data_IF_938408363260
#
_entry.id   IF_938408363260
#
_cell.length_a   1.000
_cell.length_b   1.000
_cell.length_c   1.000
_cell.angle_alpha   90.00
_cell.angle_beta   90.00
_cell.angle_gamma   90.00
#
_symmetry.space_group_name_H-M   'P 1'
#
loop_
_entity.id
_entity.type
_entity.pdbx_description
1 polymer ?
#
# COMPACT_ATOMS: atom_id res chain seq x y z
N UNK A 1 -3.97 -12.06 -5.90
CA UNK A 1 -3.65 -11.21 -7.34
C UNK A 1 -2.14 -11.92 -7.35
N UNK A 2 -1.23 -11.09 -6.12
CA UNK A 2 0.20 -11.02 -6.36
C UNK A 2 1.06 -11.79 -6.47
N UNK A 3 0.81 -13.03 -6.24
CA UNK A 3 1.07 -14.28 -6.51
C UNK A 3 1.60 -14.81 -7.38
N UNK A 4 0.39 -14.63 -8.50
CA UNK A 4 0.21 -14.48 -10.07
C UNK A 4 0.88 -13.56 -10.69
N UNK A 5 1.47 -12.41 -9.69
CA UNK A 5 2.12 -11.60 -10.42
C UNK A 5 3.78 -11.46 -10.09
N UNK A 6 4.17 -12.61 -9.51
CA UNK A 6 5.92 -13.16 -9.04
C UNK A 6 6.10 -12.84 -7.68
N UNK A 7 4.88 -12.19 -6.86
CA UNK A 7 5.41 -11.74 -5.36
C UNK A 7 5.79 -13.52 -4.72
N UNK A 8 6.69 -13.39 -3.60
CA UNK A 8 6.89 -14.40 -3.40
C UNK A 8 6.22 -14.66 -2.03
N UNK A 9 5.54 -15.86 -1.27
CA UNK A 9 4.78 -16.27 -0.35
C UNK A 9 5.28 -15.26 0.74
N UNK A 10 6.32 -15.30 1.09
CA UNK A 10 7.09 -14.79 2.34
C UNK A 10 6.89 -13.18 2.39
N UNK A 11 6.97 -12.54 1.35
CA UNK A 11 6.64 -11.16 0.94
C UNK A 11 5.20 -10.96 1.48
N UNK A 12 4.63 -11.40 1.13
CA UNK A 12 2.86 -11.38 0.80
C UNK A 12 2.63 -11.45 2.15
N UNK A 13 3.13 -12.58 2.94
CA UNK A 13 2.65 -12.23 4.29
C UNK A 13 3.38 -11.55 5.18
N UNK A 14 4.17 -11.39 4.89
CA UNK A 14 5.58 -9.80 5.61
C UNK A 14 4.20 -9.00 5.58
N UNK A 15 3.85 -8.64 4.52
CA UNK A 15 3.05 -7.17 4.27
C UNK A 15 1.52 -7.55 5.09
N UNK A 16 1.23 -8.78 5.37
CA UNK A 16 -0.19 -9.13 5.62
C UNK A 16 -0.38 -8.99 6.87
N UNK A 17 0.99 -9.56 7.67
CA UNK A 17 0.97 -10.12 9.30
C UNK A 17 1.54 -8.12 9.89
N UNK A 18 2.15 -7.23 9.02
CA UNK A 18 2.35 -5.67 9.27
C UNK A 18 2.64 -5.69 10.48
N UNK A 19 4.05 -7.03 10.86
CA UNK A 19 4.34 -7.22 12.17
C UNK A 19 5.94 -7.70 11.31
N UNK A 20 6.10 -8.56 10.86
CA UNK A 20 7.62 -8.75 10.29
C UNK A 20 8.51 -7.48 9.44
N UNK A 21 8.76 -6.47 10.10
CA UNK A 21 9.15 -5.28 9.26
C UNK A 21 11.14 -5.52 8.53
N UNK A 22 11.22 -6.85 9.38
CA UNK A 22 12.27 -6.98 8.60
C UNK A 22 12.73 -7.81 7.01
N UNK A 23 11.21 -8.58 7.27
CA UNK A 23 11.53 -8.63 5.37
C UNK A 23 11.18 -7.50 4.69
N UNK A 24 10.24 -6.52 5.06
CA UNK A 24 10.51 -5.37 4.07
C UNK A 24 11.46 -4.49 4.19
N UNK A 25 12.08 -4.60 5.28
CA UNK A 25 13.58 -3.85 5.07
C UNK A 25 14.54 -3.60 4.14
N UNK A 26 14.44 -5.26 3.50
CA UNK A 26 15.02 -5.28 2.31
C UNK A 26 14.12 -5.13 1.06
N UNK A 27 13.46 -4.07 1.30
CA UNK A 27 12.87 -3.43 -0.08
C UNK A 27 13.20 -1.61 -0.26
N UNK A 28 13.79 -1.54 -1.58
CA UNK A 28 14.31 -0.35 -1.67
C UNK A 28 13.60 0.63 -0.93
N UNK A 29 14.11 1.88 -0.56
CA UNK A 29 13.17 2.62 0.45
C UNK A 29 11.84 3.32 -0.32
N UNK A 30 11.65 3.51 -1.78
CA UNK A 30 10.43 3.99 -2.29
C UNK A 30 9.56 3.22 -2.49
N UNK A 31 9.98 2.04 -1.96
CA UNK A 31 8.37 0.53 -1.65
C UNK A 31 8.10 0.98 -0.08
N UNK A 32 9.18 1.10 0.60
CA UNK A 32 8.75 1.53 1.95
C UNK A 32 7.97 2.43 2.19
N UNK A 33 8.61 3.64 1.51
CA UNK A 33 7.52 4.90 1.50
C UNK A 33 6.26 4.67 0.85
N UNK A 34 6.14 3.96 -0.13
CA UNK A 34 4.72 3.95 -0.58
C UNK A 34 3.81 2.78 0.51
N UNK A 35 4.31 2.01 0.84
CA UNK A 35 3.73 1.16 1.89
C UNK A 35 3.44 1.73 3.24
N UNK A 36 4.29 2.79 4.00
CA UNK A 36 4.10 3.92 4.28
C UNK A 36 2.92 4.44 4.38
N UNK A 37 3.02 5.37 3.15
CA UNK A 37 2.02 6.08 2.49
C UNK A 37 0.56 5.57 2.46
N UNK A 38 0.21 4.71 1.76
CA UNK A 38 -0.68 3.80 1.84
C UNK A 38 -1.68 3.36 2.81
N UNK A 39 -0.40 2.90 4.36
CA UNK A 39 -1.51 3.05 5.48
C UNK A 39 -1.76 4.21 6.24
N UNK A 40 -1.47 5.18 5.89
CA UNK A 40 -1.72 6.46 5.89
C UNK A 40 -2.94 7.05 5.58
N UNK A 41 -2.93 6.78 4.17
CA UNK A 41 -3.95 7.13 3.35
C UNK A 41 -5.00 6.13 3.62
N UNK A 42 -5.39 4.94 4.15
CA UNK A 42 -6.19 4.37 4.34
C UNK A 42 -6.95 4.47 5.66
N UNK A 43 -6.21 5.34 6.36
CA UNK A 43 -7.07 5.64 7.95
C UNK A 43 -7.49 7.21 7.33
N UNK A 44 -6.88 8.08 6.59
CA UNK A 44 -7.12 9.42 6.16
C UNK A 44 -5.63 10.30 5.20
N UNK A 45 -6.31 10.85 4.27
CA UNK A 45 -5.22 11.44 3.00
C UNK A 45 -4.93 12.95 3.83
N UNK A 46 -5.72 13.15 5.00
CA UNK A 46 -4.87 14.14 5.71
C UNK A 46 -4.15 14.02 6.52
N UNK A 47 -3.51 12.64 7.38
CA UNK A 47 -2.59 12.11 7.94
C UNK A 47 -1.39 12.66 7.46
N UNK A 48 -1.14 12.59 6.04
CA UNK A 48 0.01 12.50 5.15
C UNK A 48 0.67 13.51 5.58
N UNK A 49 1.74 13.31 5.87
CA UNK A 49 2.76 14.76 6.62
C UNK A 49 3.51 15.01 5.49
N UNK A 50 4.29 16.28 5.06
CA UNK A 50 5.19 16.58 4.36
C UNK A 50 6.40 15.71 4.26
N UNK A 51 6.88 14.97 5.15
CA UNK A 51 8.29 14.11 5.82
C UNK A 51 8.05 13.09 5.00
N UNK A 52 6.70 12.21 5.00
CA UNK A 52 6.04 11.06 4.10
C UNK A 52 6.27 11.47 2.58
N UNK A 53 5.32 12.76 2.49
CA UNK A 53 5.50 13.00 1.05
C UNK A 53 6.65 13.45 0.42
N UNK A 54 7.75 14.05 1.00
CA UNK A 54 9.58 14.34 0.74
C UNK A 54 9.90 13.25 0.63
N UNK A 55 9.58 11.85 0.94
CA UNK A 55 10.42 10.52 1.04
C UNK A 55 10.09 9.97 -0.62
N UNK A 56 8.66 10.42 0.00
CA UNK A 56 7.71 9.78 -1.60
C UNK A 56 8.96 9.98 -3.20
N UNK A 57 8.82 11.32 -3.07
CA UNK A 57 8.69 12.32 -4.30
C UNK A 57 10.40 11.73 -4.19
N UNK A 58 11.61 11.28 -3.20
CA UNK A 58 12.64 10.95 -3.24
C UNK A 58 12.84 9.89 -4.20
N UNK A 59 11.89 8.98 -4.49
CA UNK A 59 12.27 7.69 -4.91
C UNK A 59 11.20 7.58 -5.95
N UNK A 60 10.11 8.94 -6.52
CA UNK A 60 9.58 8.47 -7.35
C UNK A 60 8.73 9.69 -8.18
N UNK A 61 8.47 9.84 -9.50
CA UNK A 61 7.85 11.00 -9.99
C UNK A 61 6.93 11.46 -9.74
N UNK A 62 6.26 12.57 -10.25
CA UNK A 62 5.05 13.36 -10.10
C UNK A 62 3.66 12.54 -10.68
N UNK A 63 4.05 11.54 -11.54
CA UNK A 63 2.92 10.83 -11.77
C UNK A 63 3.13 9.48 -11.54
N UNK A 64 4.06 9.28 -10.99
CA UNK A 64 4.27 7.66 -10.45
C UNK A 64 3.58 7.98 -9.34
N UNK A 65 3.57 9.25 -8.05
CA UNK A 65 3.04 9.18 -6.98
C UNK A 65 1.49 9.15 -7.16
N UNK A 66 0.77 10.24 -8.17
CA UNK A 66 -0.66 9.96 -8.57
C UNK A 66 -0.95 8.46 -8.96
N UNK A 67 -0.37 7.94 -9.75
CA UNK A 67 -0.45 6.40 -9.99
C UNK A 67 -0.50 5.54 -8.53
N UNK A 68 0.13 5.91 -7.45
CA UNK A 68 0.20 4.79 -6.29
C UNK A 68 -1.05 5.24 -5.29
N UNK A 69 -1.42 6.79 -5.76
CA UNK A 69 -2.78 7.21 -5.01
C UNK A 69 -3.98 7.19 -5.53
N UNK A 70 -3.91 6.55 -6.77
CA UNK A 70 -5.30 6.20 -7.46
C UNK A 70 -5.09 4.61 -7.10
N UNK A 71 -4.12 3.59 -7.02
CA UNK A 71 -4.41 2.18 -6.70
C UNK A 71 -4.96 2.18 -5.20
N UNK A 72 -4.02 3.13 -4.30
CA UNK A 72 -4.86 2.76 -3.08
C UNK A 72 -5.78 3.53 -2.92
N UNK A 73 -5.97 4.60 -3.55
CA UNK A 73 -7.86 5.03 -3.08
C UNK A 73 -8.97 4.09 -3.87
N UNK A 74 -8.86 3.19 -5.17
CA UNK A 74 -9.36 2.46 -5.61
C UNK A 74 -10.14 1.19 -5.08
N UNK A 75 -8.41 0.62 -4.33
CA UNK A 75 -8.68 -0.20 -3.47
C UNK A 75 -9.74 0.08 -1.88
N UNK A 76 -9.29 1.23 -1.61
CA UNK A 76 -10.31 1.39 -0.32
C UNK A 76 -11.70 1.92 -0.65
N UNK A 77 -12.05 2.06 -1.67
CA UNK A 77 -13.22 2.19 -2.51
C UNK A 77 -13.99 0.31 -2.40
N UNK A 78 -13.25 -0.43 -3.16
CA UNK A 78 -13.80 -1.87 -3.32
C UNK A 78 -13.76 -2.52 -1.89
N UNK A 79 -12.83 -2.45 -0.43
CA UNK A 79 -13.32 -2.71 0.53
C UNK A 79 -14.51 -1.82 1.35
N UNK A 80 -14.75 -0.58 1.07
CA UNK A 80 -15.50 0.02 1.68
C UNK A 80 -17.25 -0.22 1.16
N UNK A 81 -17.04 -0.81 -0.14
CA UNK A 81 -18.14 -0.82 -1.16
C UNK A 81 -18.37 -2.53 -0.28
N UNK A 82 -17.51 -3.12 -0.59
CA UNK A 82 -17.75 -4.53 -0.08
C UNK A 82 -18.23 -4.96 1.09
N UNK A 83 -18.18 -4.46 2.12
CA UNK A 83 -17.86 -4.54 3.51
C UNK A 83 -19.13 -3.76 3.89
N UNK A 84 -19.82 -2.57 2.94
CA UNK A 84 -20.95 -2.74 3.32
C UNK A 84 -21.88 -3.28 2.30
N UNK A 85 -21.81 -3.98 1.57
CA UNK A 85 -22.86 -4.69 1.15
C UNK A 85 -22.54 -5.90 1.70
N UNK A 86 -21.82 -6.43 2.49
CA UNK A 86 -21.33 -7.50 3.25
C UNK A 86 -21.34 -8.67 1.88
N UNK A 87 -20.30 -8.58 1.47
CA UNK A 87 -19.96 -9.47 0.21
C UNK A 87 -18.75 -10.04 0.46
N UNK A 88 -19.27 -11.50 0.26
CA UNK A 88 -18.46 -12.90 0.95
C UNK A 88 -17.07 -12.98 0.26
N UNK A 89 -15.77 -12.89 0.37
CA UNK A 89 -15.09 -13.38 -0.24
C UNK A 89 -15.57 -14.74 -1.22
N UNK A 90 -14.93 -14.60 -2.43
CA UNK A 90 -14.87 -15.64 -3.58
C UNK A 90 -13.84 -16.65 -2.85
N UNK A 91 -13.73 -17.94 -2.40
CA UNK A 91 -12.77 -18.46 -2.65
C UNK A 91 -12.28 -19.18 -4.32
#
# INVERSE_FOLDING_TARGET
MARQKGASAELIEAIQDRGDRGLLDRLEPGWLAALDFADVVHRSGHEVTDALYGRLRGSWDEGQIVEITLVIGMTEYFNRFNDSLRVEPTK
#
